data_IF_540407688278
#
_entry.id   IF_540407688278
#
_cell.length_a   1.000
_cell.length_b   1.000
_cell.length_c   1.000
_cell.angle_alpha   90.00
_cell.angle_beta   90.00
_cell.angle_gamma   90.00
#
_symmetry.space_group_name_H-M   'P 1'
#
loop_
_entity.id
_entity.type
_entity.pdbx_description
1 polymer ?
#
# COMPACT_ATOMS: atom_id res chain seq x y z
N UNK A 1 -9.00 3.53 -4.83
CA UNK A 1 -7.39 3.96 -4.92
C UNK A 1 -7.33 4.53 -6.66
N UNK A 2 -6.81 5.61 -6.85
CA UNK A 2 -6.79 6.55 -7.30
C UNK A 2 -5.64 6.25 -8.60
N UNK A 3 -5.72 5.20 -9.35
CA UNK A 3 -5.08 4.26 -10.28
C UNK A 3 -3.74 4.07 -10.02
N UNK A 4 -3.04 3.86 -8.68
CA UNK A 4 -1.84 3.27 -9.09
C UNK A 4 -1.53 1.12 -8.64
N UNK A 5 -3.21 1.33 -7.86
CA UNK A 5 -3.31 -0.18 -7.59
C UNK A 5 -3.87 -0.59 -8.81
N UNK A 6 -3.96 0.08 -10.04
CA UNK A 6 -4.96 -0.78 -11.05
C UNK A 6 -3.31 -0.76 -11.98
N UNK A 7 -2.41 0.24 -12.13
CA UNK A 7 -1.09 -0.23 -12.30
C UNK A 7 -0.20 -1.39 -12.16
N UNK A 8 -0.26 -1.73 -11.42
CA UNK A 8 0.39 -2.76 -10.12
C UNK A 8 -0.37 -3.82 -10.48
N UNK A 9 -1.76 -3.95 -10.84
CA UNK A 9 -2.32 -5.10 -10.84
C UNK A 9 -2.25 -5.53 -12.48
N UNK A 10 -2.17 -4.60 -13.43
CA UNK A 10 -1.69 -4.92 -15.13
C UNK A 10 -0.47 -5.70 -15.18
N UNK A 11 0.83 -4.78 -14.33
CA UNK A 11 2.40 -5.39 -14.22
C UNK A 11 1.67 -7.09 -13.68
N UNK A 12 1.33 -7.62 -12.56
CA UNK A 12 1.20 -8.41 -12.07
C UNK A 12 0.59 -9.55 -12.87
N UNK A 13 -0.26 -8.83 -14.11
CA UNK A 13 -1.30 -9.93 -15.16
C UNK A 13 0.06 -10.13 -16.13
N UNK A 14 0.78 -9.41 -16.61
CA UNK A 14 1.70 -9.33 -17.24
C UNK A 14 2.71 -10.33 -16.77
N UNK A 15 3.06 -10.90 -15.19
CA UNK A 15 3.66 -11.69 -15.09
C UNK A 15 3.01 -12.95 -14.72
N UNK A 16 1.72 -13.27 -15.11
CA UNK A 16 0.67 -14.42 -15.25
C UNK A 16 0.51 -14.50 -13.66
N UNK A 17 0.20 -13.78 -12.72
CA UNK A 17 -0.28 -14.01 -11.11
C UNK A 17 -1.38 -13.87 -11.36
N UNK A 18 -2.32 -14.62 -10.85
CA UNK A 18 -3.51 -14.23 -9.87
C UNK A 18 -3.33 -13.05 -8.92
N UNK A 19 -4.32 -12.19 -9.19
CA UNK A 19 -4.57 -10.94 -8.40
C UNK A 19 -5.58 -10.98 -8.04
N UNK A 20 -5.26 -11.14 -6.42
CA UNK A 20 -7.33 -10.84 -5.75
C UNK A 20 -6.64 -9.31 -5.37
N UNK A 21 -7.97 -8.83 -4.92
CA UNK A 21 -8.23 -7.66 -4.39
C UNK A 21 -9.71 -7.50 -3.30
N UNK A 22 -9.08 -7.08 -2.38
CA UNK A 22 -9.73 -6.74 -1.43
C UNK A 22 -9.99 -4.90 -1.09
N UNK A 23 -11.32 -4.82 -1.43
CA UNK A 23 -11.69 -3.52 -1.55
C UNK A 23 -13.16 -3.14 -0.98
N UNK A 24 -13.72 -2.93 0.19
CA UNK A 24 -15.07 -2.73 0.73
C UNK A 24 -15.73 -1.74 -0.07
N UNK A 25 -15.28 -0.57 -1.15
CA UNK A 25 -15.96 0.05 -1.67
C UNK A 25 -15.97 0.12 -3.20
N UNK A 26 -15.51 -0.93 -3.85
CA UNK A 26 -15.40 -1.70 -5.49
C UNK A 26 -16.00 -2.50 -5.77
N UNK A 27 -17.16 -2.57 -6.32
CA UNK A 27 -18.19 -3.59 -6.73
C UNK A 27 -17.40 -4.79 -7.44
N UNK A 28 -17.88 -6.15 -7.42
CA UNK A 28 -17.07 -7.36 -7.51
C UNK A 28 -16.94 -7.42 -9.13
N UNK A 29 -17.78 -6.86 -10.12
CA UNK A 29 -18.15 -6.92 -11.38
C UNK A 29 -16.86 -5.87 -11.98
N UNK A 30 -16.69 -4.45 -11.14
CA UNK A 30 -15.83 -3.35 -10.98
C UNK A 30 -14.24 -4.35 -11.23
N UNK A 31 -13.86 -5.28 -10.27
CA UNK A 31 -12.48 -5.43 -9.72
C UNK A 31 -12.46 -6.99 -11.52
N UNK A 32 -13.34 -7.65 -11.23
CA UNK A 32 -13.02 -8.47 -12.52
C UNK A 32 -13.09 -8.66 -14.00
N UNK A 33 -13.86 -7.63 -14.33
CA UNK A 33 -13.67 -6.57 -15.57
C UNK A 33 -12.18 -5.84 -15.46
N UNK A 34 -11.72 -5.86 -14.73
CA UNK A 34 -10.19 -5.47 -14.44
C UNK A 34 -9.01 -6.21 -14.55
N UNK A 35 -9.81 -7.37 -14.50
CA UNK A 35 -9.46 -8.99 -14.71
C UNK A 35 -8.55 -9.08 -12.79
N UNK A 36 -9.28 -9.01 -11.65
CA UNK A 36 -8.86 -9.21 -10.45
C UNK A 36 -9.84 -10.21 -10.16
N UNK A 37 -9.54 -10.88 -8.91
CA UNK A 37 -10.77 -11.30 -8.05
C UNK A 37 -11.10 -11.17 -6.94
N UNK A 38 -12.37 -10.52 -6.61
CA UNK A 38 -12.51 -10.00 -5.60
C UNK A 38 -12.48 -11.04 -4.23
N UNK A 39 -12.06 -10.45 -3.14
CA UNK A 39 -12.24 -11.33 -1.80
C UNK A 39 -12.61 -10.40 -0.89
N UNK A 40 -13.72 -11.10 -0.05
CA UNK A 40 -14.80 -10.52 0.99
C UNK A 40 -13.81 -10.44 2.37
N UNK A 41 -13.59 -11.08 3.11
CA UNK A 41 -12.37 -11.95 3.71
C UNK A 41 -11.15 -11.51 3.52
N UNK A 42 -10.67 -10.30 4.18
CA UNK A 42 -9.02 -10.18 4.25
C UNK A 42 -8.64 -11.43 4.97
N UNK A 43 -9.03 -12.06 6.45
CA UNK A 43 -8.43 -12.32 6.91
C UNK A 43 -8.65 -14.17 6.50
N UNK A 44 -9.15 -14.38 5.74
CA UNK A 44 -9.09 -16.07 4.89
C UNK A 44 -8.24 -15.60 3.40
N UNK A 45 -8.49 -14.80 3.12
CA UNK A 45 -7.68 -14.12 1.48
C UNK A 45 -6.08 -14.45 1.85
N UNK A 46 -5.59 -13.44 2.80
CA UNK A 46 -4.42 -13.88 3.68
C UNK A 46 -3.62 -15.10 3.81
N UNK A 47 -3.75 -16.13 3.72
CA UNK A 47 -3.99 -17.60 3.89
C UNK A 47 -3.11 -18.18 2.77
N UNK A 48 -3.49 -17.44 1.44
CA UNK A 48 -2.97 -18.23 0.53
C UNK A 48 -2.39 -17.53 -0.43
N UNK A 49 -1.60 -16.21 0.08
CA UNK A 49 -0.85 -15.22 -0.64
C UNK A 49 0.31 -15.66 -0.35
N UNK A 50 1.11 -15.48 -1.82
CA UNK A 50 2.48 -15.05 -1.88
C UNK A 50 2.92 -13.79 -1.40
N UNK A 51 2.06 -12.98 -2.03
CA UNK A 51 2.42 -11.25 -2.12
C UNK A 51 0.86 -10.59 -1.42
N UNK A 52 1.28 -9.59 -0.18
CA UNK A 52 0.44 -8.56 -0.15
C UNK A 52 0.95 -7.08 -0.15
N UNK A 53 -0.23 -6.25 -1.20
CA UNK A 53 0.92 -4.75 -1.70
C UNK A 53 -0.41 -4.16 -1.07
N UNK A 54 -0.24 -3.20 -0.09
CA UNK A 54 -1.00 -2.19 0.35
C UNK A 54 -1.05 -1.18 -0.34
N UNK A 55 -2.68 -0.48 -0.50
CA UNK A 55 -2.84 0.54 -1.85
C UNK A 55 -4.37 1.35 -0.91
N UNK A 56 -4.42 1.59 0.10
CA UNK A 56 -5.65 1.99 0.73
C UNK A 56 -4.83 3.42 1.95
N UNK A 57 -5.87 4.79 2.12
CA UNK A 57 -5.37 5.33 3.15
C UNK A 57 -5.23 4.85 4.41
N UNK A 58 -4.80 5.78 4.84
CA UNK A 58 -4.70 5.55 6.76
C UNK A 58 -5.68 6.05 7.12
N UNK A 59 -6.35 5.38 8.20
CA UNK A 59 -7.49 5.80 9.03
C UNK A 59 -8.07 4.69 10.22
N UNK A 60 -8.57 4.77 10.75
CA UNK A 60 -9.61 4.30 11.68
C UNK A 60 -9.55 2.63 11.58
N UNK A 61 -9.63 2.07 10.29
CA UNK A 61 -10.42 0.87 10.24
C UNK A 61 -9.04 0.26 9.63
N UNK A 62 -8.16 0.70 8.80
CA UNK A 62 -6.89 0.79 8.73
C UNK A 62 -5.91 0.83 9.36
N UNK A 63 -5.65 1.59 10.26
CA UNK A 63 -4.51 1.52 11.10
C UNK A 63 -4.05 0.04 11.72
N UNK A 64 -3.02 -0.38 11.78
CA UNK A 64 -2.77 -1.66 11.85
C UNK A 64 -3.31 -2.76 11.29
N UNK A 65 -3.78 -2.70 10.52
CA UNK A 65 -4.76 -4.20 9.49
C UNK A 65 -4.24 -5.08 9.73
N UNK A 66 -3.06 -4.82 9.07
CA UNK A 66 -1.50 -5.75 9.07
C UNK A 66 -0.78 -5.62 10.93
N UNK A 67 -1.40 -6.77 11.43
CA UNK A 67 -0.77 -6.96 12.81
C UNK A 67 -0.27 -8.29 13.11
N UNK A 68 0.32 -9.19 14.22
CA UNK A 68 0.56 -10.18 14.35
C UNK A 68 -0.10 -11.51 14.14
N UNK A 69 -1.44 -11.33 14.65
CA UNK A 69 -2.40 -12.18 14.81
C UNK A 69 -3.13 -12.48 12.92
N UNK A 70 -2.88 -11.46 12.18
CA UNK A 70 -3.02 -11.59 10.82
C UNK A 70 -1.43 -12.32 9.79
N UNK A 71 -0.54 -11.54 10.66
CA UNK A 71 1.12 -12.23 10.20
C UNK A 71 0.78 -13.68 10.48
N UNK A 72 0.36 -13.87 11.82
CA UNK A 72 0.90 -15.45 12.03
C UNK A 72 0.00 -16.48 10.86
N UNK A 73 -1.26 -16.19 10.15
CA UNK A 73 -2.06 -17.07 9.68
C UNK A 73 -1.33 -16.97 7.83
N UNK A 74 -0.19 -15.98 8.03
CA UNK A 74 0.14 -15.99 6.29
C UNK A 74 0.72 -17.22 6.16
N UNK A 75 0.98 -17.34 4.44
CA UNK A 75 2.09 -18.57 4.21
C UNK A 75 3.68 -17.51 4.96
N UNK A 76 4.52 -18.63 5.26
CA UNK A 76 6.09 -18.39 5.11
C UNK A 76 6.89 -17.72 4.39
N UNK A 77 6.29 -18.20 2.42
CA UNK A 77 6.86 -17.50 1.92
C UNK A 77 5.91 -16.38 1.58
N UNK A 78 5.38 -15.70 2.25
CA UNK A 78 4.77 -14.75 1.97
C UNK A 78 5.70 -13.18 2.17
N UNK A 79 5.05 -12.02 1.03
CA UNK A 79 5.95 -10.93 1.20
C UNK A 79 5.29 -9.78 1.58
N UNK A 80 5.12 -8.97 1.81
CA UNK A 80 4.61 -7.93 2.36
C UNK A 80 4.84 -6.44 1.50
N UNK A 81 4.08 -5.60 1.14
CA UNK A 81 4.74 -4.64 0.59
C UNK A 81 4.18 -3.19 1.11
N UNK A 82 4.54 -2.09 1.78
CA UNK A 82 3.56 -1.21 1.86
C UNK A 82 4.43 0.27 0.89
N UNK A 83 3.96 0.46 -0.17
CA UNK A 83 4.36 2.12 -0.22
C UNK A 83 3.19 3.00 -0.55
N UNK A 84 1.98 2.67 0.52
CA UNK A 84 0.94 3.48 0.31
C UNK A 84 1.27 4.45 1.60
N UNK A 85 0.88 3.88 3.13
CA UNK A 85 1.23 4.85 4.20
C UNK A 85 1.91 4.20 5.33
N UNK A 86 2.25 4.80 6.50
CA UNK A 86 2.64 3.85 7.42
C UNK A 86 1.67 4.26 8.76
N UNK A 87 1.77 3.27 9.07
CA UNK A 87 0.86 2.75 10.96
C UNK A 87 -0.35 1.83 10.17
N UNK A 88 -0.36 1.62 8.88
CA UNK A 88 -1.24 0.74 8.63
C UNK A 88 -0.37 -1.16 8.86
N UNK A 89 0.61 -1.27 9.00
CA UNK A 89 1.30 -2.30 9.76
C UNK A 89 1.78 -2.08 10.71
N UNK A 90 1.85 -3.01 11.84
CA UNK A 90 1.81 -2.65 13.11
C UNK A 90 3.37 -3.29 13.36
N UNK A 91 4.56 -2.29 13.22
CA UNK A 91 5.93 -2.43 12.87
C UNK A 91 6.36 -2.92 14.31
N UNK A 92 6.17 -3.37 15.21
CA UNK A 92 6.35 -3.99 16.22
C UNK A 92 6.60 -5.79 15.84
N UNK A 93 5.11 -5.70 15.73
CA UNK A 93 4.69 -6.88 15.47
C UNK A 93 5.22 -7.76 13.51
N UNK A 94 5.70 -6.55 13.03
CA UNK A 94 5.60 -7.06 11.80
C UNK A 94 7.39 -7.46 11.57
N UNK A 95 8.37 -6.74 12.71
CA UNK A 95 9.54 -7.38 13.54
C UNK A 95 9.31 -8.53 13.89
N UNK A 96 8.53 -8.82 14.81
CA UNK A 96 8.49 -10.28 15.55
C UNK A 96 8.24 -11.37 14.97
N UNK A 97 7.23 -10.83 13.62
CA UNK A 97 6.93 -12.23 12.99
C UNK A 97 8.23 -12.76 11.95
N UNK A 98 8.54 -11.36 11.37
CA UNK A 98 9.85 -11.59 10.45
C UNK A 98 11.14 -12.55 11.16
N UNK A 99 11.09 -11.89 12.44
CA UNK A 99 12.20 -12.83 13.16
C UNK A 99 12.25 -14.14 13.77
N UNK A 100 10.49 -14.33 13.45
CA UNK A 100 9.86 -15.78 13.93
C UNK A 100 9.83 -16.49 12.64
N UNK A 101 10.31 -15.59 11.54
CA UNK A 101 10.27 -16.46 10.03
C UNK A 101 8.64 -17.02 9.65
N UNK A 102 7.91 -15.99 10.26
CA UNK A 102 5.94 -16.31 9.97
C UNK A 102 6.00 -15.92 8.51
N UNK A 103 6.89 -14.96 8.40
CA UNK A 103 6.72 -14.65 7.09
C UNK A 103 7.95 -14.38 6.14
N UNK A 104 8.46 -14.35 4.73
CA UNK A 104 9.50 -13.99 3.76
C UNK A 104 10.20 -12.97 4.00
N UNK A 105 9.41 -11.73 3.82
CA UNK A 105 10.62 -10.57 4.16
C UNK A 105 8.74 -9.15 4.11
N UNK A 106 9.47 -8.26 3.77
CA UNK A 106 8.75 -6.77 3.54
C UNK A 106 9.31 -5.87 2.68
N UNK A 107 8.67 -4.78 2.04
CA UNK A 107 9.23 -4.34 1.37
C UNK A 107 8.34 -2.82 1.91
N UNK A 108 9.50 -1.65 2.50
CA UNK A 108 8.39 -0.68 3.28
C UNK A 108 8.80 0.47 2.55
N UNK A 109 8.19 1.08 1.67
CA UNK A 109 8.65 2.72 1.82
C UNK A 109 7.78 4.07 2.96
N UNK A 110 7.53 3.61 3.38
CA UNK A 110 6.91 4.60 4.64
C UNK A 110 6.93 3.66 5.87
N UNK A 111 6.62 5.07 6.94
CA UNK A 111 6.72 4.23 8.51
C UNK A 111 5.93 4.95 9.14
N UNK A 112 4.71 4.87 10.16
CA UNK A 112 4.49 4.93 11.24
C UNK A 112 4.47 6.51 11.37
N UNK A 113 6.05 6.73 12.04
CA UNK A 113 6.88 7.91 11.47
C UNK A 113 8.22 8.37 11.18
N UNK A 114 7.80 9.47 10.26
CA UNK A 114 8.75 9.65 9.24
C UNK A 114 9.52 10.87 9.89
N UNK A 115 10.72 11.00 9.65
CA UNK A 115 11.65 10.07 9.57
C UNK A 115 11.56 9.05 10.97
N UNK A 116 11.85 7.74 10.39
CA UNK A 116 11.76 6.15 11.43
C UNK A 116 12.64 6.87 12.47
N UNK A 117 12.45 6.55 14.17
CA UNK A 117 13.49 6.71 15.09
C UNK A 117 14.62 5.93 15.12
N UNK A 118 15.40 5.58 15.33
CA UNK A 118 16.81 5.38 14.98
C UNK A 118 17.14 4.00 15.69
N UNK A 119 16.05 3.73 16.65
CA UNK A 119 15.43 2.78 17.66
C UNK A 119 14.47 1.59 16.63
N UNK A 120 13.69 2.16 15.51
CA UNK A 120 13.10 1.22 15.36
C UNK A 120 13.84 0.24 14.47
N UNK A 121 13.26 -1.22 14.99
CA UNK A 121 13.95 -2.14 14.45
C UNK A 121 14.03 -2.72 13.64
N UNK A 122 13.02 -2.25 12.45
CA UNK A 122 13.04 -2.80 11.20
C UNK A 122 14.45 -2.17 10.24
N UNK A 123 14.74 -1.13 10.88
CA UNK A 123 15.99 -0.62 10.29
C UNK A 123 16.91 -1.35 10.02
N UNK A 124 17.06 -2.22 11.32
CA UNK A 124 18.42 -3.50 11.21
C UNK A 124 17.57 -4.62 10.91
N UNK A 125 16.39 -5.18 10.40
CA UNK A 125 15.99 -6.10 9.99
C UNK A 125 16.53 -6.76 8.62
N UNK A 126 17.14 -7.60 8.50
CA UNK A 126 18.06 -7.99 7.48
C UNK A 126 16.56 -8.77 6.28
N UNK A 127 15.31 -9.07 6.72
CA UNK A 127 14.57 -9.56 5.70
C UNK A 127 13.76 -8.54 5.05
N UNK A 128 14.08 -6.80 6.03
CA UNK A 128 13.42 -5.57 5.22
C UNK A 128 13.92 -5.17 4.09
N UNK A 129 13.31 -4.93 3.18
CA UNK A 129 13.81 -3.70 1.69
C UNK A 129 13.21 -2.44 2.33
N UNK A 130 14.07 -1.16 2.12
CA UNK A 130 13.67 -0.18 2.93
C UNK A 130 14.11 0.59 1.71
N UNK A 131 13.37 2.19 1.60
CA UNK A 131 13.24 3.36 1.09
C UNK A 131 12.39 4.18 1.50
N UNK A 132 12.99 5.64 1.17
CA UNK A 132 12.53 6.43 2.08
C UNK A 132 11.17 7.40 1.63
N UNK A 133 10.40 6.75 1.29
CA UNK A 133 9.27 7.53 0.71
C UNK A 133 9.42 7.74 -0.74
N UNK A 134 9.97 7.15 -1.39
CA UNK A 134 10.96 8.00 -2.83
C UNK A 134 10.00 7.27 -3.81
N UNK A 135 8.80 6.04 -3.25
CA UNK A 135 8.26 4.85 -4.40
C UNK A 135 7.75 5.75 -5.66
N UNK A 136 7.38 7.22 -5.61
CA UNK A 136 6.50 7.45 -6.69
C UNK A 136 7.32 9.03 -7.28
N UNK A 137 8.83 8.85 -6.92
CA UNK A 137 9.84 9.96 -7.68
C UNK A 137 10.43 9.14 -8.88
N UNK A 138 9.74 9.08 -9.93
CA UNK A 138 10.28 8.79 -10.79
C UNK A 138 10.30 10.44 -11.64
N UNK A 139 10.66 10.63 -12.65
CA UNK A 139 10.58 11.86 -13.29
C UNK A 139 9.58 12.39 -13.88
N UNK A 140 8.78 11.61 -14.93
CA UNK A 140 7.33 12.03 -15.17
C UNK A 140 6.73 11.49 -13.59
N UNK A 141 6.56 11.24 -12.94
CA UNK A 141 5.90 11.56 -11.97
C UNK A 141 6.10 12.91 -11.16
N UNK A 142 7.41 13.38 -11.13
CA UNK A 142 7.63 14.81 -10.30
C UNK A 142 7.02 15.98 -11.15
N UNK A 143 7.49 15.87 -12.57
CA UNK A 143 7.03 16.87 -13.71
C UNK A 143 5.83 16.99 -13.49
N UNK A 144 4.62 15.64 -13.58
CA UNK A 144 3.50 15.78 -13.60
C UNK A 144 2.59 16.00 -12.14
N UNK A 145 3.27 16.16 -10.92
CA UNK A 145 2.88 16.19 -9.58
C UNK A 145 3.01 18.32 -9.76
N UNK A 146 4.57 18.46 -10.03
CA UNK A 146 4.47 20.04 -10.24
C UNK A 146 3.73 21.05 -11.18
N UNK A 147 3.54 20.51 -12.38
CA UNK A 147 2.47 21.20 -13.05
C UNK A 147 1.12 21.00 -12.52
N UNK A 148 0.64 20.29 -12.22
CA UNK A 148 -0.82 20.05 -11.65
C UNK A 148 -0.74 20.64 -9.83
N UNK A 149 0.23 21.25 -9.49
CA UNK A 149 0.00 21.74 -8.52
C UNK A 149 -0.05 23.32 -8.49
N UNK A 150 0.87 23.60 -9.67
CA UNK A 150 0.42 24.94 -10.44
C UNK A 150 -0.58 25.37 -11.08
N UNK A 151 -1.10 24.47 -11.92
CA UNK A 151 -2.47 24.25 -12.28
C UNK A 151 -3.77 24.37 -11.52
N UNK A 152 -3.67 23.62 -10.11
CA UNK A 152 -4.32 23.79 -9.23
C UNK A 152 -4.51 25.15 -8.57
N UNK A 153 -3.58 25.81 -8.47
CA UNK A 153 -3.35 27.15 -7.93
C UNK A 153 -3.76 28.23 -8.85
N UNK A 154 -3.83 28.09 -10.07
CA UNK A 154 -4.02 28.81 -11.00
C UNK A 154 -5.31 28.65 -11.33
N UNK A 155 -6.07 27.87 -10.99
CA UNK A 155 -7.48 27.57 -11.15
C UNK A 155 -8.11 27.74 -10.05
N UNK A 156 -7.88 28.01 -9.15
CA UNK A 156 -8.06 28.36 -7.79
C UNK A 156 -8.41 29.64 -7.75
N UNK A 157 -7.23 30.33 -8.18
CA UNK A 157 -7.77 31.83 -8.50
C UNK A 157 -8.36 32.37 -9.57
N UNK A 158 -8.51 31.57 -10.84
CA UNK A 158 -9.78 31.80 -11.60
C UNK A 158 -10.75 31.02 -11.45
N UNK A 159 -11.16 30.45 -9.89
CA UNK A 159 -12.48 30.31 -9.74
C UNK A 159 -12.98 29.03 -10.75
N UNK A 160 -12.18 27.84 -11.41
CA UNK A 160 -12.14 27.11 -12.11
C UNK A 160 -11.92 25.95 -11.48
N UNK A 161 -11.30 26.13 -10.02
CA UNK A 161 -10.66 24.65 -9.45
C UNK A 161 -11.94 23.47 -9.05
N UNK A 162 -11.52 22.36 -9.64
CA UNK A 162 -12.50 21.15 -9.59
C UNK A 162 -12.71 21.10 -8.11
N UNK A 163 -13.88 21.32 -7.92
CA UNK A 163 -14.52 20.95 -6.03
C UNK A 163 -14.19 19.35 -5.99
N UNK A 164 -14.04 18.74 -6.38
CA UNK A 164 -13.32 16.75 -5.61
C UNK A 164 -11.85 17.00 -6.04
N UNK A 165 -11.38 18.32 -6.17
CA UNK A 165 -9.89 18.12 -5.70
C UNK A 165 -9.60 18.81 -3.97
N UNK A 166 -10.81 19.72 -3.96
CA UNK A 166 -10.90 20.69 -2.51
C UNK A 166 -10.48 19.22 -1.31
N UNK A 167 -9.75 19.34 -0.37
CA UNK A 167 -9.57 18.48 0.99
C UNK A 167 -10.53 19.26 1.57
N UNK A 168 -12.00 18.55 2.19
CA UNK A 168 -12.59 18.80 3.42
C UNK A 168 -11.77 18.18 4.63
N UNK A 169 -11.49 19.26 5.51
CA UNK A 169 -11.11 19.18 6.81
C UNK A 169 -11.83 18.72 7.52
#
# INVERSE_FOLDING_TARGET
SRGLGDVYKRQCKGFEMNVFVYDPFVSKDIIEKLGGKKVEDLTEAVKSMDAISLHMPLNEKTKNIINYDLLKTMRKNCIIINAARGGMINENDLDKALNESLIFGAGLDVFETEPPKEDNPLLKNNKVFLSPHTAAFTEECMIRMGKETIQNIIDFFEKKLDKSKIIKL
#
